data_IF_247920009056
#
_entry.id   IF_247920009056
#
_cell.length_a   1.000
_cell.length_b   1.000
_cell.length_c   1.000
_cell.angle_alpha   90.00
_cell.angle_beta   90.00
_cell.angle_gamma   90.00
#
_symmetry.space_group_name_H-M   'P 1'
#
loop_
_entity.id
_entity.type
_entity.pdbx_description
1 polymer ?
#
# COMPACT_ATOMS: atom_id res chain seq x y z
N UNK A 1 -24.19 -19.95 13.84
CA UNK A 1 -24.27 -20.24 12.90
C UNK A 1 -25.00 -21.85 12.73
N UNK A 2 -26.31 -21.32 11.74
CA UNK A 2 -27.20 -22.83 11.57
C UNK A 2 -26.59 -24.04 10.78
N UNK A 3 -27.27 -25.66 10.50
CA UNK A 3 -26.42 -26.15 9.37
C UNK A 3 -26.91 -25.86 8.32
N UNK A 4 -27.67 -24.91 8.09
CA UNK A 4 -28.50 -24.30 6.76
C UNK A 4 -27.27 -23.53 6.30
N UNK A 5 -26.57 -22.15 6.99
CA UNK A 5 -25.96 -21.06 6.56
C UNK A 5 -24.99 -22.01 6.25
N UNK A 6 -24.32 -22.94 6.54
CA UNK A 6 -22.78 -23.61 6.74
C UNK A 6 -23.10 -24.48 5.38
N UNK A 7 -24.27 -24.77 5.07
CA UNK A 7 -24.40 -25.96 4.02
C UNK A 7 -24.86 -24.70 2.39
N UNK A 8 -25.04 -23.67 2.57
CA UNK A 8 -25.42 -22.53 1.50
C UNK A 8 -23.80 -22.29 1.19
N UNK A 9 -23.56 -21.93 2.66
CA UNK A 9 -21.75 -21.87 2.01
C UNK A 9 -20.69 -22.69 1.49
N UNK A 10 -21.04 -23.51 1.63
CA UNK A 10 -20.25 -25.21 1.30
C UNK A 10 -21.30 -24.70 0.05
N UNK A 11 -22.19 -24.95 -0.55
CA UNK A 11 -22.38 -24.93 -1.83
C UNK A 11 -22.24 -23.80 -2.99
N UNK A 12 -21.61 -22.21 -2.18
CA UNK A 12 -21.42 -21.32 -2.77
C UNK A 12 -19.53 -21.67 -2.99
N UNK A 13 -18.87 -22.16 -1.86
CA UNK A 13 -17.73 -22.51 -1.85
C UNK A 13 -17.08 -23.86 -2.77
N UNK A 14 -18.30 -24.61 -2.85
CA UNK A 14 -18.12 -26.14 -4.45
C UNK A 14 -18.44 -25.48 -5.36
N UNK A 15 -18.93 -24.63 -5.99
CA UNK A 15 -19.61 -23.33 -7.00
C UNK A 15 -18.31 -22.57 -7.20
N UNK A 16 -16.86 -22.66 -6.79
CA UNK A 16 -15.81 -21.88 -7.03
C UNK A 16 -16.32 -20.27 -6.66
N UNK A 17 -17.45 -20.09 -5.82
CA UNK A 17 -17.40 -18.79 -5.46
C UNK A 17 -16.05 -18.43 -4.71
N UNK A 18 -14.84 -17.54 -5.03
CA UNK A 18 -13.83 -17.33 -4.22
C UNK A 18 -14.29 -17.02 -2.83
N UNK A 19 -15.00 -15.54 -2.51
CA UNK A 19 -15.53 -14.99 -1.24
C UNK A 19 -15.85 -16.20 -0.39
N UNK A 20 -16.96 -16.79 -0.53
CA UNK A 20 -17.05 -18.28 -0.11
C UNK A 20 -15.93 -19.13 0.53
N UNK A 21 -14.98 -19.23 -0.29
CA UNK A 21 -13.62 -20.41 -0.38
C UNK A 21 -13.03 -19.45 0.86
N UNK A 22 -12.92 -18.61 0.54
CA UNK A 22 -11.87 -17.26 1.98
C UNK A 22 -12.51 -17.51 3.09
N UNK A 23 -14.08 -17.53 3.25
CA UNK A 23 -14.92 -17.08 4.01
C UNK A 23 -14.53 -18.84 4.81
N UNK A 24 -15.05 -20.05 3.81
CA UNK A 24 -15.07 -21.04 4.76
C UNK A 24 -13.56 -21.80 5.31
N UNK A 25 -12.89 -21.46 4.73
CA UNK A 25 -11.25 -21.79 4.91
C UNK A 25 -10.97 -21.38 6.59
N UNK A 26 -11.45 -19.71 6.59
CA UNK A 26 -11.77 -19.15 8.24
C UNK A 26 -12.24 -19.72 9.12
N UNK A 27 -13.60 -20.26 9.01
CA UNK A 27 -14.71 -20.91 9.22
C UNK A 27 -14.33 -22.38 10.09
N UNK A 28 -13.29 -23.28 8.89
CA UNK A 28 -12.96 -24.82 9.50
C UNK A 28 -11.69 -24.14 9.82
N UNK A 29 -10.68 -23.81 9.48
CA UNK A 29 -9.90 -23.23 10.34
C UNK A 29 -10.05 -23.06 11.86
N UNK A 30 -10.68 -22.05 12.22
CA UNK A 30 -11.03 -21.27 13.61
C UNK A 30 -12.28 -22.91 14.10
N UNK A 31 -12.43 -23.33 13.60
CA UNK A 31 -14.04 -24.26 14.02
C UNK A 31 -15.27 -23.32 14.51
N UNK A 32 -15.58 -22.25 13.71
CA UNK A 32 -16.68 -21.78 14.13
C UNK A 32 -18.13 -22.35 13.67
N UNK A 33 -18.70 -22.88 13.97
CA UNK A 33 -20.00 -23.98 14.17
C UNK A 33 -19.91 -24.76 13.41
N UNK A 34 -18.55 -25.30 13.35
CA UNK A 34 -18.09 -26.74 12.75
C UNK A 34 -17.00 -27.38 13.58
N UNK A 35 -16.74 -28.46 13.24
CA UNK A 35 -15.57 -29.48 13.67
C UNK A 35 -14.07 -28.78 13.12
N UNK A 36 -13.31 -27.96 14.23
CA UNK A 36 -11.96 -27.75 13.80
C UNK A 36 -11.14 -28.26 13.03
N UNK A 37 -10.45 -27.90 11.76
CA UNK A 37 -10.02 -28.43 10.90
C UNK A 37 -8.80 -27.92 10.07
N UNK A 38 -7.67 -27.56 10.75
CA UNK A 38 -6.71 -26.39 10.43
C UNK A 38 -6.06 -26.60 9.24
N UNK A 39 -5.78 -27.87 8.62
CA UNK A 39 -5.26 -28.65 7.28
C UNK A 39 -6.16 -27.89 6.22
N UNK A 40 -7.38 -28.21 6.55
CA UNK A 40 -8.27 -28.77 5.88
C UNK A 40 -8.76 -26.53 5.64
N UNK A 41 -9.02 -26.24 6.67
CA UNK A 41 -9.24 -24.10 6.59
C UNK A 41 -8.16 -23.99 5.78
N UNK A 42 -7.00 -24.31 6.18
CA UNK A 42 -5.53 -24.28 5.10
C UNK A 42 -5.84 -24.01 3.83
N UNK A 43 -6.53 -25.24 3.38
CA UNK A 43 -6.53 -25.86 1.79
C UNK A 43 -7.36 -24.87 1.00
N UNK A 44 -8.62 -24.57 1.98
CA UNK A 44 -9.55 -23.34 1.04
C UNK A 44 -9.21 -21.91 1.25
N UNK A 45 -7.88 -21.78 2.18
CA UNK A 45 -7.44 -20.51 2.13
C UNK A 45 -6.64 -20.60 1.09
N UNK A 46 -5.90 -21.16 0.28
CA UNK A 46 -4.96 -21.24 -0.56
C UNK A 46 -5.56 -21.37 -2.07
N UNK A 47 -7.15 -21.79 -2.31
CA UNK A 47 -7.69 -22.16 -3.24
C UNK A 47 -8.30 -20.90 -3.45
N UNK A 48 -8.81 -20.07 -2.44
CA UNK A 48 -9.21 -18.70 -2.41
C UNK A 48 -8.11 -17.87 -2.98
N UNK A 49 -6.74 -17.94 -2.25
CA UNK A 49 -5.61 -17.07 -2.80
C UNK A 49 -5.47 -17.24 -3.77
N UNK A 50 -5.27 -18.46 -4.55
CA UNK A 50 -4.96 -18.65 -6.10
C UNK A 50 -6.01 -18.39 -6.89
N UNK A 51 -6.73 -18.06 -6.67
CA UNK A 51 -8.49 -17.22 -7.19
C UNK A 51 -8.11 -15.65 -6.66
N UNK A 52 -6.99 -15.41 -6.45
CA UNK A 52 -6.40 -13.79 -6.21
C UNK A 52 -7.21 -13.08 -5.24
N UNK A 53 -8.21 -13.92 -4.36
CA UNK A 53 -8.82 -13.32 -3.09
C UNK A 53 -7.26 -12.79 -2.60
N UNK A 54 -7.43 -11.36 -2.01
CA UNK A 54 -5.89 -10.88 -1.60
C UNK A 54 -6.20 -10.47 0.07
N UNK A 55 -7.46 -11.54 0.46
CA UNK A 55 -7.42 -11.29 2.26
C UNK A 55 -7.24 -12.58 2.32
N UNK A 56 -7.81 -13.80 1.48
CA UNK A 56 -7.18 -14.72 2.25
C UNK A 56 -4.94 -15.22 1.49
N UNK A 57 -4.84 -14.47 0.79
CA UNK A 57 -3.21 -14.01 0.48
C UNK A 57 -2.88 -13.62 2.08
N UNK A 58 -3.35 -12.34 2.30
CA UNK A 58 -3.04 -11.73 3.74
C UNK A 58 -3.15 -12.67 4.88
N UNK A 59 -4.32 -13.42 5.00
CA UNK A 59 -4.38 -14.40 6.28
C UNK A 59 -3.34 -15.49 6.25
N UNK A 60 -3.26 -16.20 4.86
CA UNK A 60 -2.27 -17.34 4.93
C UNK A 60 -0.80 -16.69 5.13
N UNK A 61 -0.18 -15.45 4.72
CA UNK A 61 1.12 -14.68 4.89
C UNK A 61 0.95 -14.94 6.54
N UNK A 62 -0.41 -14.19 7.47
CA UNK A 62 -0.31 -13.69 8.97
C UNK A 62 -0.14 -15.58 9.54
N UNK A 63 -0.73 -16.74 9.08
CA UNK A 63 -1.10 -18.05 9.80
C UNK A 63 0.48 -18.39 9.71
N UNK A 64 1.37 -18.67 8.74
CA UNK A 64 2.96 -18.91 8.47
C UNK A 64 3.77 -18.09 9.06
N UNK A 65 3.52 -16.82 9.78
CA UNK A 65 4.85 -16.08 9.95
C UNK A 65 4.51 -16.15 11.63
N UNK A 66 3.15 -15.97 11.91
CA UNK A 66 2.73 -15.69 13.48
C UNK A 66 2.08 -17.29 14.09
N UNK A 67 3.23 -17.83 15.27
CA UNK A 67 2.58 -19.23 15.41
C UNK A 67 2.19 -19.02 17.33
N UNK A 68 0.84 -19.66 17.23
CA UNK A 68 0.52 -19.94 18.47
C UNK A 68 -1.00 -20.47 18.35
N UNK A 69 -1.83 -20.22 19.68
CA UNK A 69 -3.00 -20.70 19.43
C UNK A 69 -3.81 -19.80 18.45
N UNK A 70 -4.23 -20.64 17.81
CA UNK A 70 -5.13 -20.16 16.17
C UNK A 70 -6.55 -19.89 16.18
N UNK A 71 -6.77 -20.04 17.69
CA UNK A 71 -8.15 -19.52 17.45
C UNK A 71 -9.07 -18.26 17.22
N UNK A 72 -9.98 -17.91 16.80
CA UNK A 72 -9.76 -16.37 16.62
C UNK A 72 -8.85 -15.65 15.87
N UNK A 73 -7.77 -16.37 14.60
CA UNK A 73 -7.37 -15.35 13.86
C UNK A 73 -8.13 -14.62 13.03
N UNK A 74 -9.76 -14.37 12.64
CA UNK A 74 -10.09 -13.43 12.25
C UNK A 74 -10.24 -11.93 12.96
N UNK A 75 -10.21 -12.01 14.34
CA UNK A 75 -10.38 -11.03 15.40
C UNK A 75 -8.66 -10.62 15.35
N UNK A 76 -7.88 -11.13 15.22
CA UNK A 76 -6.77 -10.26 15.15
C UNK A 76 -6.02 -10.18 14.08
N UNK A 77 -6.49 -10.48 12.93
CA UNK A 77 -5.98 -10.52 11.41
C UNK A 77 -5.96 -8.91 11.30
N UNK A 78 -5.08 -8.46 10.62
CA UNK A 78 -5.01 -6.82 10.04
C UNK A 78 -5.25 -7.00 8.44
N UNK A 79 -6.28 -6.46 7.91
CA UNK A 79 -6.60 -6.68 6.18
C UNK A 79 -5.42 -5.20 5.70
N UNK A 80 -5.13 -5.78 4.79
CA UNK A 80 -4.48 -4.90 3.86
C UNK A 80 -5.40 -4.11 3.08
N UNK A 81 -5.28 -2.90 2.63
CA UNK A 81 -6.02 -1.57 2.58
C UNK A 81 -6.20 -1.96 1.15
N UNK A 82 -5.37 -2.91 0.19
CA UNK A 82 -6.04 -3.77 -1.04
C UNK A 82 -6.85 -4.75 -0.90
N UNK A 83 -6.82 -5.45 0.17
CA UNK A 83 -7.74 -6.24 0.27
C UNK A 83 -8.96 -5.89 0.82
N UNK A 84 -9.18 -4.77 1.10
CA UNK A 84 -10.31 -4.39 1.70
C UNK A 84 -10.90 -3.34 0.28
N UNK A 85 -10.07 -2.90 -0.44
CA UNK A 85 -10.72 -2.46 -1.73
C UNK A 85 -11.07 -3.48 -2.97
N UNK A 86 -10.56 -4.84 -2.68
CA UNK A 86 -10.75 -6.04 -3.27
C UNK A 86 -12.26 -6.11 -3.13
N UNK A 87 -12.53 -6.64 -1.23
CA UNK A 87 -13.73 -6.48 -1.11
C UNK A 87 -15.16 -5.53 -1.57
N UNK A 88 -14.84 -4.15 -1.58
CA UNK A 88 -15.48 -3.29 -1.59
C UNK A 88 -16.16 -3.56 -3.18
N UNK A 89 -15.07 -3.52 -3.99
CA UNK A 89 -15.38 -3.96 -5.56
C UNK A 89 -16.09 -5.52 -6.00
N UNK A 90 -16.60 -6.00 -4.80
CA UNK A 90 -16.66 -7.64 -5.00
C UNK A 90 -18.18 -7.28 -4.46
N UNK A 91 -18.45 -6.38 -3.39
CA UNK A 91 -19.45 -5.72 -2.96
C UNK A 91 -20.69 -4.93 -3.77
N UNK A 92 -19.94 -4.37 -5.09
CA UNK A 92 -20.14 -3.49 -6.03
C UNK A 92 -20.85 -4.48 -6.91
N UNK A 93 -20.37 -5.50 -7.10
CA UNK A 93 -20.45 -6.73 -7.77
C UNK A 93 -21.91 -8.08 -7.38
N UNK A 94 -22.66 -7.34 -6.31
CA UNK A 94 -23.75 -8.41 -5.25
C UNK A 94 -22.61 -9.34 -4.70
N UNK A 95 -21.23 -9.64 -4.35
CA UNK A 95 -21.12 -10.72 -3.36
C UNK A 95 -21.41 -10.26 -1.93
N UNK A 96 -21.97 -11.37 -1.81
CA UNK A 96 -23.15 -11.67 -0.22
C UNK A 96 -21.60 -12.07 0.67
N UNK A 97 -20.84 -12.66 0.38
CA UNK A 97 -19.80 -12.97 1.03
C UNK A 97 -19.00 -11.96 1.69
N UNK A 98 -18.82 -11.27 0.50
CA UNK A 98 -17.81 -10.02 0.34
C UNK A 98 -18.15 -8.71 1.80
N UNK A 99 -19.98 -8.88 1.65
CA UNK A 99 -20.78 -7.86 2.44
C UNK A 99 -20.74 -8.77 3.84
N UNK A 100 -20.30 -10.06 3.95
CA UNK A 100 -20.64 -10.44 5.54
C UNK A 100 -19.18 -10.36 5.85
N UNK A 101 -18.07 -10.17 4.98
CA UNK A 101 -16.57 -10.64 5.77
C UNK A 101 -16.38 -9.30 6.35
N UNK A 102 -16.87 -7.98 5.05
CA UNK A 102 -16.43 -6.10 4.88
C UNK A 102 -17.46 -6.22 6.68
N UNK A 103 -18.48 -6.94 6.76
CA UNK A 103 -19.35 -6.38 7.75
C UNK A 103 -18.99 -6.85 9.92
N UNK A 104 -18.20 -8.27 9.26
CA UNK A 104 -17.71 -8.77 10.48
C UNK A 104 -16.22 -8.06 11.10
N UNK A 105 -15.85 -7.51 10.06
CA UNK A 105 -14.63 -6.71 10.37
C UNK A 105 -14.86 -5.45 10.93
N UNK A 106 -15.66 -4.40 10.40
CA UNK A 106 -16.12 -3.41 10.80
C UNK A 106 -16.95 -3.50 12.17
N UNK A 107 -17.34 -4.13 12.19
CA UNK A 107 -18.11 -4.24 13.04
C UNK A 107 -17.64 -4.77 14.69
N UNK A 108 -16.36 -5.48 14.75
CA UNK A 108 -15.16 -5.77 15.16
C UNK A 108 -14.51 -4.64 15.73
N UNK A 109 -13.86 -4.28 14.74
CA UNK A 109 -12.80 -2.89 14.47
C UNK A 109 -11.71 -3.48 14.41
N UNK A 110 -11.82 -4.73 14.06
CA UNK A 110 -10.13 -5.32 13.64
C UNK A 110 -9.25 -4.52 12.44
N UNK A 111 -9.83 -4.00 11.59
CA UNK A 111 -8.87 -3.23 10.51
C UNK A 111 -9.15 -1.87 10.61
N UNK A 112 -10.18 -1.40 11.06
CA UNK A 112 -10.73 0.48 11.09
C UNK A 112 -11.04 0.92 12.01
N UNK A 113 -11.76 2.24 12.33
CA UNK A 113 -12.54 2.33 13.03
C UNK A 113 -13.77 1.23 13.25
N UNK A 114 -14.26 1.27 14.36
CA UNK A 114 -15.48 0.47 14.75
C UNK A 114 -16.34 1.03 13.83
N UNK A 115 -17.25 0.74 13.01
CA UNK A 115 -18.74 0.88 12.29
C UNK A 115 -19.51 0.28 12.43
N UNK A 116 -20.61 0.45 13.43
CA UNK A 116 -21.18 -1.03 13.58
C UNK A 116 -22.60 -0.10 12.45
N UNK A 117 -22.84 0.63 12.22
CA UNK A 117 -23.86 1.09 11.55
C UNK A 117 -23.52 0.85 9.51
N UNK A 118 -22.25 0.36 9.48
CA UNK A 118 -21.94 0.29 7.86
C UNK A 118 -22.24 -1.46 7.71
N UNK A 119 -21.45 -1.83 9.08
CA UNK A 119 -21.89 -3.16 9.25
C UNK A 119 -23.24 -3.86 9.09
N UNK A 120 -24.09 -3.46 9.73
CA UNK A 120 -25.21 -3.49 9.99
C UNK A 120 -25.74 -3.17 8.18
N UNK A 121 -25.52 -2.34 7.58
CA UNK A 121 -26.35 -1.58 6.20
C UNK A 121 -25.68 -3.24 5.64
N UNK A 122 -24.50 -3.61 5.44
CA UNK A 122 -24.01 -4.62 4.70
C UNK A 122 -24.36 -6.07 4.90
N UNK A 123 -24.65 -6.45 6.18
CA UNK A 123 -25.57 -7.70 6.50
C UNK A 123 -26.68 -7.54 6.05
N UNK A 124 -27.60 -6.37 6.08
CA UNK A 124 -28.92 -6.30 5.58
C UNK A 124 -29.05 -6.32 4.44
N UNK A 125 -28.05 -5.86 3.18
CA UNK A 125 -28.06 -6.26 1.75
C UNK A 125 -27.57 -7.48 1.76
N UNK A 126 -26.89 -8.24 2.17
CA UNK A 126 -26.54 -9.19 1.86
C UNK A 126 -27.63 -10.37 2.13
N UNK A 127 -28.25 -9.99 3.53
CA UNK A 127 -29.39 -10.46 3.64
C UNK A 127 -30.53 -10.96 2.72
N UNK A 128 -31.06 -9.53 1.98
CA UNK A 128 -31.54 -9.47 1.01
C UNK A 128 -31.76 -9.96 0.04
N UNK A 129 -30.32 -10.71 -0.67
CA UNK A 129 -29.66 -10.76 -1.83
C UNK A 129 -29.56 -12.48 -0.87
N UNK A 130 -30.23 -12.93 -0.41
CA UNK A 130 -30.66 -14.50 0.53
C UNK A 130 -29.52 -14.82 0.63
N UNK A 131 -28.31 -13.97 1.38
CA UNK A 131 -27.54 -14.80 2.65
C UNK A 131 -28.02 -15.01 3.74
N UNK A 132 -28.07 -16.19 3.88
CA UNK A 132 -28.39 -17.01 5.66
C UNK A 132 -27.90 -16.70 6.14
N UNK A 133 -26.59 -16.73 6.58
CA UNK A 133 -25.60 -16.21 7.01
C UNK A 133 -25.70 -14.84 7.41
N UNK A 134 -25.54 -14.24 6.64
CA UNK A 134 -26.03 -12.62 6.79
C UNK A 134 -26.85 -12.42 7.52
N UNK A 135 -28.26 -13.14 7.44
CA UNK A 135 -29.58 -12.97 8.14
C UNK A 135 -29.37 -13.46 9.50
N UNK A 136 -28.33 -14.19 9.83
CA UNK A 136 -28.35 -14.92 11.39
C UNK A 136 -27.57 -13.89 12.14
N UNK A 137 -26.19 -13.56 11.72
CA UNK A 137 -25.39 -12.67 12.20
C UNK A 137 -25.60 -10.93 12.37
N UNK A 138 -26.82 -10.54 11.50
CA UNK A 138 -27.67 -9.46 11.49
C UNK A 138 -28.49 -9.60 12.79
N UNK A 139 -29.27 -10.69 12.73
CA UNK A 139 -30.41 -10.79 14.06
C UNK A 139 -29.78 -11.41 15.55
N UNK A 140 -28.30 -12.16 15.33
CA UNK A 140 -27.22 -11.89 16.46
C UNK A 140 -27.41 -10.33 17.16
N UNK A 141 -26.48 -9.47 15.83
CA UNK A 141 -26.11 -8.12 16.42
C UNK A 141 -27.44 -7.38 16.72
N UNK A 142 -28.47 -7.48 16.40
CA UNK A 142 -29.82 -6.73 16.62
C UNK A 142 -30.30 -7.39 18.06
N UNK A 143 -30.11 -8.35 18.57
CA UNK A 143 -30.56 -8.91 19.49
C UNK A 143 -29.83 -8.24 21.00
N UNK A 144 -28.42 -8.01 20.79
CA UNK A 144 -27.16 -7.52 21.41
C UNK A 144 -27.29 -5.97 21.62
N UNK A 145 -27.85 -5.23 21.01
CA UNK A 145 -28.01 -3.88 20.45
C UNK A 145 -29.31 -3.45 20.06
N UNK A 146 -30.41 -3.46 21.05
CA UNK A 146 -31.85 -3.07 20.70
C UNK A 146 -31.62 -1.89 20.10
N UNK A 147 -32.04 -1.62 18.86
CA UNK A 147 -31.92 0.08 18.45
C UNK A 147 -33.15 1.10 19.02
N UNK A 148 -32.12 2.17 19.54
CA UNK A 148 -33.10 3.57 20.35
C UNK A 148 -34.04 3.73 19.21
N UNK A 149 -35.38 3.94 19.53
CA UNK A 149 -36.65 4.06 18.73
C UNK A 149 -36.44 5.33 18.22
N UNK A 150 -37.02 5.24 17.04
CA UNK A 150 -37.39 6.46 16.20
C UNK A 150 -37.54 8.01 16.84
N UNK A 151 -36.31 8.27 16.04
CA UNK A 151 -36.60 10.06 15.60
C UNK A 151 -35.87 10.75 14.80
N UNK A 152 -36.62 10.84 14.26
CA UNK A 152 -36.13 11.81 12.96
C UNK A 152 -36.38 13.05 13.12
N UNK A 153 -34.53 13.94 13.48
CA UNK A 153 -34.44 15.22 13.17
C UNK A 153 -32.88 15.40 13.52
N UNK A 154 -31.90 14.83 12.64
CA UNK A 154 -30.21 15.56 12.34
C UNK A 154 -30.53 16.64 11.06
N UNK A 155 -29.59 17.78 11.56
CA UNK A 155 -29.64 18.54 10.67
C UNK A 155 -28.57 18.19 9.18
N UNK A 156 -28.23 17.15 9.92
CA UNK A 156 -26.82 16.94 8.87
C UNK A 156 -27.05 16.02 7.32
N UNK A 157 -28.71 16.12 6.81
CA UNK A 157 -29.24 15.41 6.15
C UNK A 157 -29.08 16.30 4.65
N UNK A 158 -28.73 16.73 4.29
CA UNK A 158 -28.33 18.28 3.08
C UNK A 158 -27.55 17.78 2.47
N UNK A 159 -26.60 17.13 2.38
CA UNK A 159 -25.17 16.76 1.87
C UNK A 159 -25.29 15.43 1.02
N UNK A 160 -26.09 14.35 1.15
CA UNK A 160 -26.12 13.30 0.37
C UNK A 160 -27.14 13.31 -1.04
N UNK A 161 -26.63 13.95 -1.92
CA UNK A 161 -27.32 13.55 -3.42
C UNK A 161 -26.10 13.96 -4.32
N UNK A 162 -24.87 12.86 -4.36
CA UNK A 162 -24.28 12.93 -5.94
C UNK A 162 -25.23 12.42 -7.07
N UNK A 163 -25.11 13.22 -7.83
CA UNK A 163 -25.71 13.33 -9.66
C UNK A 163 -25.34 11.98 -10.03
N UNK A 164 -26.30 11.21 -10.26
CA UNK A 164 -26.62 10.35 -10.87
C UNK A 164 -27.14 10.56 -12.52
N UNK A 165 -26.30 11.06 -13.45
CA UNK A 165 -26.89 11.02 -14.52
C UNK A 165 -25.26 10.86 -15.53
N UNK A 166 -24.67 10.15 -15.58
CA UNK A 166 -23.58 10.87 -16.86
C UNK A 166 -22.96 9.22 -17.53
N UNK A 167 -23.57 8.40 -17.47
CA UNK A 167 -22.62 7.02 -17.99
C UNK A 167 -23.49 5.70 -18.69
N UNK A 168 -24.34 6.24 -19.94
CA UNK A 168 -25.38 5.19 -20.38
C UNK A 168 -25.19 5.39 -21.55
N UNK A 169 -24.62 5.03 -22.56
CA UNK A 169 -24.46 4.68 -24.00
C UNK A 169 -23.53 4.56 -25.07
N UNK A 170 -23.95 3.77 -25.37
CA UNK A 170 -22.77 2.73 -26.59
C UNK A 170 -21.60 2.09 -26.06
N UNK A 171 -21.33 0.94 -27.17
CA UNK A 171 -22.37 -0.06 -27.80
C UNK A 171 -21.82 -1.07 -28.38
N UNK A 172 -22.56 -2.23 -28.61
CA UNK A 172 -22.15 -3.52 -29.37
C UNK A 172 -21.70 -3.20 -31.14
N UNK A 173 -20.76 -4.76 -30.76
CA UNK A 173 -20.74 -5.48 -32.12
C UNK A 173 -18.71 -4.57 -32.91
N UNK A 174 -18.04 -5.42 -32.77
CA UNK A 174 -18.22 -6.31 -34.20
C UNK A 174 -17.08 -7.65 -33.69
N UNK A 175 -17.27 -8.49 -34.34
CA UNK A 175 -16.11 -9.76 -34.23
C UNK A 175 -15.04 -9.63 -35.18
N UNK A 176 -13.66 -9.66 -35.60
CA UNK A 176 -13.53 -9.79 -36.97
C UNK A 176 -11.98 -10.93 -36.72
N UNK A 177 -11.97 -12.02 -36.87
CA UNK A 177 -10.90 -12.65 -36.89
C UNK A 177 -9.55 -12.08 -37.90
N UNK A 178 -8.62 -12.34 -37.16
CA UNK A 178 -6.72 -11.81 -37.66
C UNK A 178 -6.43 -12.78 -36.94
N UNK A 179 -5.76 -13.78 -37.10
CA UNK A 179 -4.54 -14.45 -37.15
C UNK A 179 -3.04 -13.61 -37.06
N UNK A 180 -2.62 -12.98 -36.31
CA UNK A 180 -1.11 -12.84 -36.38
C UNK A 180 -0.05 -13.31 -34.94
N UNK A 181 0.87 -13.99 -35.91
CA UNK A 181 1.68 -14.43 -35.57
C UNK A 181 2.83 -13.81 -34.38
N UNK A 182 2.79 -14.31 -33.35
CA UNK A 182 3.88 -13.96 -31.97
C UNK A 182 4.98 -14.15 -32.05
N UNK A 183 5.75 -13.28 -32.58
CA UNK A 183 7.22 -13.39 -31.83
C UNK A 183 7.93 -13.27 -30.27
N UNK A 184 7.98 -14.17 -29.50
CA UNK A 184 8.73 -14.36 -28.28
C UNK A 184 8.64 -12.81 -27.59
N UNK A 185 7.51 -12.36 -26.86
CA UNK A 185 7.63 -11.24 -26.31
C UNK A 185 8.78 -11.49 -24.91
N UNK A 186 9.29 -10.97 -24.93
CA UNK A 186 10.67 -10.52 -23.24
C UNK A 186 9.44 -10.05 -22.30
N UNK A 187 9.29 -11.14 -20.88
CA UNK A 187 8.29 -10.83 -19.91
C UNK A 187 8.77 -8.95 -20.03
N UNK A 188 8.18 -8.06 -19.67
CA UNK A 188 8.04 -6.88 -19.38
C UNK A 188 7.60 -7.11 -17.82
N UNK A 189 8.90 -6.66 -17.36
CA UNK A 189 8.25 -6.40 -15.71
C UNK A 189 7.39 -5.50 -15.58
N UNK A 190 6.33 -5.70 -15.05
CA UNK A 190 5.24 -4.83 -14.54
C UNK A 190 5.56 -3.78 -13.56
N UNK A 191 6.04 -2.60 -13.76
CA UNK A 191 6.41 -1.97 -12.19
C UNK A 191 4.89 -1.47 -11.96
N UNK A 192 4.13 -1.42 -12.53
CA UNK A 192 2.45 -0.92 -11.67
C UNK A 192 2.47 -2.11 -10.77
N UNK A 193 2.47 -3.47 -11.30
CA UNK A 193 2.45 -4.32 -10.17
C UNK A 193 3.31 -4.36 -8.69
N UNK A 194 5.05 -4.16 -9.29
CA UNK A 194 5.55 -4.07 -7.99
C UNK A 194 4.57 -2.87 -7.05
N UNK A 195 4.52 -1.41 -7.61
CA UNK A 195 4.12 -0.21 -6.48
C UNK A 195 2.37 -0.73 -6.19
N UNK A 196 1.98 -1.27 -6.98
CA UNK A 196 0.74 -2.07 -6.09
C UNK A 196 1.12 -2.92 -4.89
N UNK A 197 1.92 -3.84 -5.22
CA UNK A 197 2.31 -4.67 -3.98
C UNK A 197 3.05 -3.95 -2.96
N UNK A 198 3.48 -2.85 -2.98
CA UNK A 198 3.63 -2.02 -1.66
C UNK A 198 2.70 -2.05 -0.81
N UNK A 199 3.00 -1.71 0.39
CA UNK A 199 2.37 -1.75 2.09
C UNK A 199 1.63 -0.24 1.95
N UNK A 200 0.59 -0.19 2.09
CA UNK A 200 -0.16 1.16 2.02
C UNK A 200 0.00 1.94 0.41
N UNK A 201 0.10 3.34 0.89
CA UNK A 201 0.59 3.96 -0.08
C UNK A 201 -0.41 4.58 -1.01
N UNK A 202 -1.84 4.75 -0.42
CA UNK A 202 -2.84 4.44 -1.40
C UNK A 202 -2.72 5.73 -2.30
N UNK A 203 -2.70 6.96 -1.93
CA UNK A 203 -2.46 8.17 -2.89
C UNK A 203 -1.67 7.95 -3.22
N UNK A 204 -0.59 7.68 -3.60
CA UNK A 204 0.51 7.50 -4.26
C UNK A 204 0.47 6.91 -5.27
N UNK A 205 -0.53 5.69 -5.23
CA UNK A 205 -0.80 4.27 -6.16
C UNK A 205 -1.45 5.43 -6.84
N UNK A 206 -2.49 6.14 -6.44
CA UNK A 206 -3.48 6.85 -7.68
C UNK A 206 -3.03 7.99 -8.35
N UNK A 207 -2.01 8.47 -7.70
CA UNK A 207 -1.28 9.81 -8.04
C UNK A 207 -0.68 9.18 -9.36
N UNK A 208 0.40 7.99 -9.15
CA UNK A 208 1.34 7.70 -10.49
C UNK A 208 0.53 6.66 -11.26
N UNK A 209 -0.58 5.98 -11.35
CA UNK A 209 -1.87 5.41 -11.90
C UNK A 209 -2.37 6.54 -13.08
N UNK A 210 -2.69 7.78 -12.46
CA UNK A 210 -3.27 8.71 -13.03
C UNK A 210 -2.03 9.39 -13.96
N UNK A 211 -0.85 9.42 -13.66
CA UNK A 211 0.32 9.52 -14.37
C UNK A 211 0.62 8.72 -15.58
N UNK A 212 0.27 6.82 -15.37
CA UNK A 212 0.45 6.86 -16.17
C UNK A 212 -0.90 6.77 -17.36
N UNK A 213 -2.09 6.99 -17.19
CA UNK A 213 -2.77 7.24 -17.53
C UNK A 213 -2.74 8.82 -18.40
N UNK A 214 -2.33 9.62 -17.79
CA UNK A 214 -2.38 10.65 -18.72
C UNK A 214 -1.57 10.23 -20.00
N UNK A 215 -0.51 10.01 -19.54
CA UNK A 215 0.74 9.43 -20.90
C UNK A 215 0.38 8.66 -21.79
N UNK A 216 -0.19 7.50 -21.58
CA UNK A 216 -0.80 6.81 -22.23
C UNK A 216 -1.76 7.51 -23.13
N UNK A 217 -2.66 8.12 -22.96
CA UNK A 217 -3.28 9.14 -23.68
C UNK A 217 -3.25 10.16 -25.00
N UNK A 218 -2.36 10.74 -24.28
CA UNK A 218 -0.81 11.70 -24.50
C UNK A 218 -0.22 10.71 -26.12
N UNK A 219 0.18 9.83 -26.02
CA UNK A 219 1.01 8.49 -26.82
C UNK A 219 0.02 8.79 -28.05
N UNK A 220 -1.31 8.28 -27.55
CA UNK A 220 -2.67 7.75 -28.64
C UNK A 220 -2.77 8.94 -29.17
N UNK A 221 -2.65 10.07 -28.91
CA UNK A 221 -3.14 11.52 -29.50
C UNK A 221 -1.83 11.88 -30.45
N UNK A 222 -1.00 12.08 -29.59
CA UNK A 222 0.49 11.81 -30.96
C UNK A 222 0.63 10.91 -32.01
N UNK A 223 0.30 9.78 -31.81
CA UNK A 223 -0.10 8.49 -33.14
C UNK A 223 -1.05 8.90 -34.02
N UNK A 224 -2.24 9.85 -33.58
CA UNK A 224 -3.19 9.84 -34.39
C UNK A 224 -2.82 11.26 -34.89
N UNK A 225 -2.22 11.79 -35.14
CA UNK A 225 -1.44 13.84 -35.52
C UNK A 225 -1.96 14.23 -34.42
N UNK A 226 -2.63 14.13 -33.57
CA UNK A 226 -2.97 15.43 -32.83
C UNK A 226 -1.89 15.82 -31.84
N UNK A 227 -2.07 17.14 -31.80
CA UNK A 227 -1.13 18.07 -30.68
C UNK A 227 -0.89 17.43 -29.26
N UNK A 228 0.09 17.00 -28.80
CA UNK A 228 0.24 16.90 -27.71
C UNK A 228 0.76 17.94 -26.65
N UNK A 229 0.07 18.06 -25.42
CA UNK A 229 0.64 19.17 -24.61
C UNK A 229 2.06 18.81 -23.82
N UNK A 230 3.08 19.51 -24.11
CA UNK A 230 4.27 19.28 -23.02
C UNK A 230 4.00 19.30 -21.93
N UNK A 231 4.13 18.58 -21.43
CA UNK A 231 3.80 18.66 -19.46
C UNK A 231 5.05 17.74 -19.34
N UNK A 232 5.56 18.93 -17.74
CA UNK A 232 6.50 18.50 -17.13
C UNK A 232 6.39 17.67 -16.55
N UNK A 233 7.33 16.30 -15.94
CA UNK A 233 7.69 15.41 -15.59
C UNK A 233 8.31 15.53 -14.49
N UNK A 234 8.49 16.29 -14.00
CA UNK A 234 9.33 16.23 -12.12
C UNK A 234 7.88 16.68 -11.41
N UNK A 235 8.33 16.17 -9.99
CA UNK A 235 7.36 15.67 -9.00
C UNK A 235 8.09 16.41 -7.59
N UNK A 236 7.29 16.46 -6.74
CA UNK A 236 7.83 16.83 -5.81
C UNK A 236 6.91 15.55 -4.83
N UNK A 237 8.00 15.23 -4.28
CA UNK A 237 8.01 13.94 -2.82
C UNK A 237 7.85 14.52 -1.66
N UNK A 238 6.88 14.72 -0.98
CA UNK A 238 6.59 15.25 0.58
C UNK A 238 6.56 13.96 1.44
N UNK A 239 6.74 14.34 2.53
CA UNK A 239 5.92 13.48 3.78
C UNK A 239 7.17 12.92 4.84
N UNK A 240 6.92 12.09 6.15
CA UNK A 240 7.75 11.69 7.04
C UNK A 240 9.17 11.29 6.42
N UNK A 241 10.15 10.66 7.20
CA UNK A 241 11.35 9.52 6.90
C UNK A 241 10.49 8.46 6.78
N UNK A 242 11.08 7.61 6.20
CA UNK A 242 11.03 6.04 6.34
C UNK A 242 8.96 5.85 5.36
N UNK A 243 8.83 6.61 4.98
CA UNK A 243 7.58 6.62 4.04
C UNK A 243 7.54 6.11 2.53
N UNK A 244 8.93 5.81 2.57
CA UNK A 244 8.71 4.45 1.27
C UNK A 244 9.80 6.07 -0.06
N UNK A 245 9.43 7.21 0.03
CA UNK A 245 9.96 7.99 -1.10
C UNK A 245 11.03 7.66 -2.30
N UNK A 246 12.33 7.04 -1.70
CA UNK A 246 13.41 6.70 -2.67
C UNK A 246 12.46 5.44 -3.24
N UNK A 247 12.14 4.56 -2.63
CA UNK A 247 11.61 3.53 -2.88
C UNK A 247 10.65 3.08 -4.43
N UNK A 248 9.70 4.35 -4.37
CA UNK A 248 8.58 4.92 -5.13
C UNK A 248 9.28 5.49 -6.38
N UNK A 249 10.06 6.45 -5.85
CA UNK A 249 10.71 7.43 -7.15
C UNK A 249 11.29 6.25 -7.95
N UNK A 250 12.45 5.13 -7.53
CA UNK A 250 13.04 4.22 -8.42
C UNK A 250 11.86 3.20 -9.20
N UNK A 251 10.92 3.09 -8.16
CA UNK A 251 10.08 2.51 -8.96
C UNK A 251 8.91 3.29 -10.37
N UNK A 252 8.85 4.82 -10.24
CA UNK A 252 8.52 5.75 -10.83
C UNK A 252 9.03 5.74 -12.29
N UNK A 253 10.63 5.88 -11.75
CA UNK A 253 11.88 5.84 -12.36
C UNK A 253 11.84 4.53 -13.97
N UNK A 254 11.57 3.37 -13.32
CA UNK A 254 11.06 2.38 -14.41
C UNK A 254 9.42 2.83 -14.99
N UNK A 255 8.91 2.77 -14.19
CA UNK A 255 7.54 3.72 -14.86
C UNK A 255 7.59 4.30 -16.27
N UNK A 256 8.31 5.61 -15.70
CA UNK A 256 8.53 6.04 -17.08
C UNK A 256 9.53 5.52 -18.31
N UNK A 257 10.62 4.77 -18.07
CA UNK A 257 11.07 3.99 -18.92
C UNK A 257 9.61 3.13 -19.59
N UNK A 258 9.07 2.49 -19.25
CA UNK A 258 7.74 1.67 -19.84
C UNK A 258 6.97 2.01 -20.67
N UNK A 259 6.88 3.62 -20.04
CA UNK A 259 6.14 4.43 -21.10
C UNK A 259 6.78 5.38 -21.80
N UNK A 260 8.18 5.05 -22.44
CA UNK A 260 8.77 5.28 -23.23
C UNK A 260 9.00 7.22 -23.21
N UNK A 261 8.78 7.44 -21.73
CA UNK A 261 9.29 8.72 -21.56
C UNK A 261 10.75 8.90 -21.52
N UNK A 262 11.26 7.93 -20.78
CA UNK A 262 12.92 8.21 -20.53
C UNK A 262 13.73 6.86 -21.32
N UNK A 263 14.77 6.38 -21.38
CA UNK A 263 15.04 5.73 -22.43
C UNK A 263 15.89 4.72 -21.63
N UNK A 264 16.20 5.39 -20.45
CA UNK A 264 16.93 4.07 -19.24
C UNK A 264 16.32 4.22 -17.96
N UNK A 265 15.64 5.29 -17.54
CA UNK A 265 14.74 4.88 -16.28
C UNK A 265 15.24 4.30 -15.21
N UNK A 266 16.72 4.83 -15.31
CA UNK A 266 17.98 4.63 -13.74
C UNK A 266 17.64 6.09 -12.65
N UNK A 267 17.62 5.60 -11.40
CA UNK A 267 17.41 6.66 -10.51
C UNK A 267 19.21 7.03 -10.47
N UNK A 268 19.67 8.41 -9.92
CA UNK A 268 20.63 8.75 -9.65
C UNK A 268 20.22 10.08 -8.24
N UNK A 269 20.34 9.14 -7.17
CA UNK A 269 20.07 9.49 -5.93
C UNK A 269 20.68 10.46 -5.26
N UNK A 270 20.57 11.70 -4.71
CA UNK A 270 21.69 12.52 -4.48
C UNK A 270 21.23 13.53 -3.47
N UNK A 271 22.39 13.95 -2.48
CA UNK A 271 21.93 14.85 -1.79
C UNK A 271 22.70 16.11 -1.59
N UNK A 272 22.14 17.49 -0.95
CA UNK A 272 23.33 18.55 -1.06
C UNK A 272 24.84 18.55 -1.19
N UNK A 273 25.27 17.64 -0.62
CA UNK A 273 26.57 17.20 -0.39
C UNK A 273 27.39 17.04 -1.80
N UNK A 274 26.71 16.34 -2.38
CA UNK A 274 26.77 15.62 -4.13
C UNK A 274 26.38 16.76 -5.08
N UNK A 275 26.13 17.72 -4.75
CA UNK A 275 25.82 19.01 -5.43
C UNK A 275 26.12 19.86 -5.42
N UNK A 276 26.38 20.43 -4.03
CA UNK A 276 27.25 21.73 -3.57
C UNK A 276 28.78 21.68 -3.32
N UNK A 277 29.41 22.57 -3.64
CA UNK A 277 31.18 21.92 -3.80
C UNK A 277 31.57 23.02 -2.78
N UNK A 278 32.46 22.96 -2.03
CA UNK A 278 33.44 23.84 -0.60
C UNK A 278 33.64 25.12 -1.39
N UNK A 279 34.27 25.02 -2.72
CA UNK A 279 34.95 26.39 -3.97
C UNK A 279 33.93 26.74 -4.28
N UNK A 280 34.36 28.46 -4.52
CA UNK A 280 33.98 28.86 -5.34
C UNK A 280 33.76 28.58 -7.15
N UNK A 281 33.16 28.25 -7.58
CA UNK A 281 32.99 28.27 -9.35
C UNK A 281 33.26 26.68 -9.15
N UNK A 282 33.20 25.77 -8.67
CA UNK A 282 32.45 24.09 -8.29
C UNK A 282 31.71 23.79 -8.84
N UNK A 283 30.51 24.61 -7.79
CA UNK A 283 29.19 23.61 -7.35
C UNK A 283 28.66 23.38 -8.92
N UNK A 284 28.79 24.40 -10.23
CA UNK A 284 28.16 24.44 -11.27
C UNK A 284 28.59 23.13 -11.79
N UNK A 285 29.90 22.82 -11.59
CA UNK A 285 30.58 21.44 -12.75
C UNK A 285 30.26 20.35 -11.65
N UNK A 286 30.25 20.13 -10.63
CA UNK A 286 29.49 19.28 -9.87
C UNK A 286 28.40 18.76 -9.95
N UNK A 287 27.04 19.65 -10.14
CA UNK A 287 25.88 19.83 -10.12
C UNK A 287 25.61 19.18 -11.61
N UNK A 288 26.53 19.57 -12.40
CA UNK A 288 26.26 19.36 -13.81
C UNK A 288 26.73 17.95 -13.95
N UNK A 289 27.19 17.37 -13.26
CA UNK A 289 28.28 16.23 -13.52
C UNK A 289 27.10 15.29 -13.02
N UNK A 290 26.45 15.13 -11.65
CA UNK A 290 25.46 14.44 -11.50
C UNK A 290 23.94 14.60 -12.53
N UNK A 291 23.67 15.58 -13.36
CA UNK A 291 22.60 15.80 -14.08
C UNK A 291 22.85 14.30 -15.21
N UNK A 292 24.40 14.73 -15.68
CA UNK A 292 24.84 14.50 -16.93
C UNK A 292 24.34 12.53 -16.60
N UNK A 293 25.41 11.83 -15.15
CA UNK A 293 24.67 10.71 -14.78
C UNK A 293 22.88 10.67 -15.32
N UNK A 294 22.32 11.18 -14.70
CA UNK A 294 20.85 11.18 -14.31
C UNK A 294 20.15 11.16 -16.13
N UNK A 295 21.26 11.50 -17.03
CA UNK A 295 20.42 11.75 -18.42
C UNK A 295 19.66 10.55 -18.94
N UNK A 296 18.36 10.40 -19.14
CA UNK A 296 17.86 9.35 -19.63
C UNK A 296 17.01 8.43 -18.60
N UNK A 297 17.11 9.42 -17.32
CA UNK A 297 16.45 8.90 -16.34
C UNK A 297 15.80 9.72 -15.45
N UNK A 298 15.83 9.32 -14.09
CA UNK A 298 15.57 10.14 -12.67
C UNK A 298 16.59 10.91 -12.07
N UNK A 299 16.89 12.32 -11.88
CA UNK A 299 17.37 12.67 -10.74
C UNK A 299 16.64 12.77 -9.53
N UNK A 300 16.81 12.01 -8.19
CA UNK A 300 16.28 12.38 -7.28
C UNK A 300 17.02 13.20 -6.12
N UNK A 301 16.70 14.10 -6.03
CA UNK A 301 17.03 15.11 -4.64
C UNK A 301 16.42 14.55 -3.53
N UNK A 302 17.23 14.03 -2.29
CA UNK A 302 16.36 13.93 -1.13
C UNK A 302 17.14 15.05 0.15
N UNK A 303 15.93 15.76 0.75
CA UNK A 303 15.93 16.85 1.64
C UNK A 303 16.07 18.13 0.97
N UNK A 304 15.85 18.00 -0.55
CA UNK A 304 16.21 19.54 -1.61
C UNK A 304 15.95 20.62 -1.18
N UNK A 305 15.46 21.23 0.41
CA UNK A 305 15.12 21.99 0.78
C UNK A 305 16.69 22.66 1.10
N UNK A 306 17.68 22.04 1.52
CA UNK A 306 19.07 21.78 2.11
C UNK A 306 19.76 22.57 1.43
N UNK A 307 19.50 22.85 0.07
CA UNK A 307 20.00 23.47 -1.14
C UNK A 307 19.77 25.16 -1.13
N UNK A 308 18.59 25.29 -0.16
CA UNK A 308 18.25 27.01 0.29
C UNK A 308 18.67 27.77 1.51
N UNK A 309 19.42 26.66 2.54
CA UNK A 309 19.12 26.34 4.04
C UNK A 309 20.73 27.10 4.41
N UNK A 310 22.03 27.32 3.40
CA UNK A 310 22.91 28.60 3.26
C UNK A 310 22.66 29.99 3.63
N UNK A 311 23.58 30.28 4.63
CA UNK A 311 24.14 31.39 4.84
C UNK A 311 25.02 32.53 3.42
N UNK A 312 25.32 33.76 3.95
CA UNK A 312 25.97 34.65 2.60
C UNK A 312 27.61 33.51 2.47
N UNK A 313 28.12 33.52 1.02
CA UNK A 313 28.75 32.78 0.94
C UNK A 313 28.24 31.29 0.23
N UNK A 314 26.84 30.67 0.56
CA UNK A 314 26.42 29.44 0.16
C UNK A 314 26.46 29.67 -1.37
N UNK A 315 27.06 28.57 -2.11
CA UNK A 315 26.70 27.95 -3.22
C UNK A 315 25.29 27.24 -3.94
N UNK A 316 24.62 26.66 -2.49
CA UNK A 316 23.29 26.43 -3.13
C UNK A 316 22.73 26.97 -3.90
N UNK A 317 22.65 28.57 -3.98
CA UNK A 317 21.52 28.34 -5.41
C UNK A 317 22.41 28.76 -6.53
N UNK A 318 23.62 28.48 -6.62
CA UNK A 318 24.21 28.19 -7.62
C UNK A 318 23.80 26.99 -8.29
N UNK A 319 23.18 25.70 -7.49
CA UNK A 319 23.01 24.64 -7.44
C UNK A 319 21.64 24.21 -8.02
N UNK A 320 20.87 25.44 -7.62
CA UNK A 320 19.54 25.45 -8.09
C UNK A 320 19.31 26.06 -9.66
N UNK A 321 20.29 27.00 -9.93
CA UNK A 321 20.08 27.88 -10.84
C UNK A 321 20.52 27.07 -12.38
N UNK A 322 21.89 26.32 -12.18
CA UNK A 322 22.17 25.19 -12.46
C UNK A 322 20.84 23.95 -13.02
N UNK A 323 20.57 23.69 -12.00
CA UNK A 323 19.52 22.50 -12.35
C UNK A 323 18.20 23.33 -12.90
N UNK A 324 17.53 24.36 -12.49
CA UNK A 324 16.25 24.61 -13.15
C UNK A 324 17.03 24.94 -14.52
N UNK A 325 17.88 25.62 -15.40
CA UNK A 325 18.30 25.15 -16.66
C UNK A 325 18.66 24.18 -17.42
N UNK A 326 19.35 23.57 -16.57
CA UNK A 326 19.29 21.48 -17.00
C UNK A 326 17.78 21.11 -17.41
N UNK A 327 17.00 21.30 -16.89
CA UNK A 327 15.65 20.83 -16.70
C UNK A 327 14.61 20.96 -17.59
N UNK A 328 15.01 22.59 -18.09
CA UNK A 328 14.74 23.09 -19.73
C UNK A 328 15.80 22.27 -20.70
N UNK A 329 16.77 22.43 -20.11
CA UNK A 329 17.83 21.75 -21.85
C UNK A 329 17.20 20.35 -22.27
N UNK A 330 17.58 19.51 -21.46
CA UNK A 330 17.10 18.35 -21.10
C UNK A 330 15.74 17.79 -21.05
N UNK A 331 14.41 18.74 -20.70
CA UNK A 331 13.19 18.53 -20.31
C UNK A 331 12.66 17.43 -20.89
N UNK A 332 13.13 16.44 -22.74
CA UNK A 332 13.05 15.49 -23.48
C UNK A 332 13.69 14.18 -22.25
N UNK A 333 14.87 14.13 -21.74
CA UNK A 333 15.56 13.57 -21.18
C UNK A 333 15.86 13.24 -19.81
N UNK A 334 15.60 14.15 -18.85
CA UNK A 334 16.06 14.14 -17.76
C UNK A 334 14.19 14.31 -16.78
N UNK A 335 14.16 13.52 -15.45
CA UNK A 335 13.13 14.04 -15.03
C UNK A 335 14.01 14.26 -13.75
N UNK A 336 13.29 15.11 -13.28
CA UNK A 336 13.55 15.82 -11.55
C UNK A 336 12.70 15.08 -10.73
N UNK A 337 12.97 14.65 -9.55
CA UNK A 337 11.90 14.32 -8.26
C UNK A 337 12.75 14.93 -7.02
N UNK A 338 12.17 16.11 -6.30
CA UNK A 338 12.63 17.05 -5.00
C UNK A 338 11.93 16.06 -4.19
N UNK A 339 12.89 15.47 -3.09
CA UNK A 339 11.47 14.84 -1.92
C UNK A 339 12.65 15.68 -0.44
N UNK A 340 11.30 15.88 0.70
CA UNK A 340 11.71 16.25 1.89
C UNK A 340 10.66 16.61 2.51
N UNK A 341 10.57 17.15 3.76
CA UNK A 341 9.50 16.98 4.53
C UNK A 341 8.53 18.00 4.26
N UNK A 342 7.00 17.89 4.20
CA UNK A 342 6.56 18.59 3.56
C UNK A 342 6.26 20.04 3.92
N UNK A 343 6.77 20.89 5.10
CA UNK A 343 6.95 22.34 5.14
C UNK A 343 8.25 22.60 4.80
N UNK A 344 8.85 22.23 4.81
CA UNK A 344 10.22 22.69 4.36
C UNK A 344 10.28 22.39 2.90
N UNK A 345 9.74 21.51 1.92
CA UNK A 345 10.04 21.62 0.89
C UNK A 345 8.91 22.42 -0.02
N UNK A 346 7.45 22.52 1.01
CA UNK A 346 6.92 23.81 0.22
C UNK A 346 7.71 24.99 0.27
N UNK A 347 8.21 25.32 1.70
CA UNK A 347 8.78 26.96 1.53
C UNK A 347 9.85 26.56 0.35
N UNK A 348 10.60 25.89 0.38
CA UNK A 348 11.74 25.86 -0.81
C UNK A 348 10.82 26.08 -1.76
N UNK A 349 9.87 25.22 -2.52
CA UNK A 349 9.47 25.39 -3.82
C UNK A 349 9.09 27.56 -3.74
N UNK A 350 8.37 27.56 -2.58
CA UNK A 350 7.86 28.83 -2.56
C UNK A 350 8.53 30.05 -2.83
N UNK A 351 9.94 29.70 -2.60
CA UNK A 351 10.83 30.48 -2.44
C UNK A 351 12.02 31.48 -3.68
N UNK A 352 11.24 30.36 -4.52
CA UNK A 352 11.96 30.53 -5.82
C UNK A 352 10.58 29.99 -7.13
N UNK A 353 10.66 31.11 -7.97
CA UNK A 353 9.66 31.51 -8.84
C UNK A 353 9.61 30.11 -10.13
N UNK A 354 11.34 30.19 -10.17
CA UNK A 354 12.13 28.73 -10.71
C UNK A 354 11.13 27.32 -11.09
N UNK A 355 11.61 27.08 -9.92
CA UNK A 355 10.84 25.86 -9.12
C UNK A 355 9.36 26.07 -8.96
N UNK A 356 8.57 26.92 -9.28
CA UNK A 356 7.12 27.04 -8.68
C UNK A 356 6.82 26.39 -10.33
N UNK A 357 7.81 27.17 -11.67
CA UNK A 357 6.71 27.14 -12.84
C UNK A 357 7.48 25.79 -13.23
N UNK A 358 8.18 25.01 -12.75
CA UNK A 358 8.18 23.67 -13.18
C UNK A 358 8.20 22.61 -13.00
N UNK A 359 7.49 22.30 -11.16
CA UNK A 359 7.19 21.61 -10.69
C UNK A 359 5.47 21.27 -9.88
N UNK A 360 4.82 20.83 -11.19
CA UNK A 360 3.48 20.83 -11.15
C UNK A 360 2.80 19.91 -10.63
N UNK A 361 3.61 18.61 -10.22
CA UNK A 361 2.88 17.61 -9.48
C UNK A 361 3.71 17.42 -8.04
N UNK A 362 2.56 17.21 -7.18
CA UNK A 362 3.03 17.11 -5.46
C UNK A 362 2.62 15.76 -5.61
N UNK A 363 3.06 14.64 -4.66
CA UNK A 363 3.11 13.23 -4.08
C UNK A 363 3.07 13.43 -2.92
N UNK A 364 2.29 13.34 -1.81
CA UNK A 364 1.94 12.90 -0.89
C UNK A 364 2.34 12.21 -0.02
N UNK A 365 3.16 11.62 0.83
CA UNK A 365 3.52 9.77 1.76
C UNK A 365 3.27 10.51 3.09
N UNK A 366 1.70 10.18 3.26
CA UNK A 366 1.22 9.92 4.68
C UNK A 366 1.88 8.99 5.27
N UNK A 367 2.40 9.28 6.62
CA UNK A 367 2.25 8.32 7.67
C UNK A 367 1.47 7.24 7.65
N UNK A 368 2.41 5.88 7.55
CA UNK A 368 1.63 4.42 7.72
C UNK A 368 0.94 4.81 9.19
N UNK A 369 -0.43 3.44 8.87
CA UNK A 369 -1.49 3.06 10.15
C UNK A 369 -0.54 2.34 10.95
N UNK A 370 -0.96 2.01 12.13
CA UNK A 370 -0.67 0.97 12.79
C UNK A 370 -0.84 -0.35 11.95
N UNK A 371 -1.66 -0.28 11.26
CA UNK A 371 -2.03 -2.06 10.54
C UNK A 371 -0.80 -1.82 9.64
N UNK A 372 -0.81 -1.04 8.59
CA UNK A 372 0.31 -1.29 7.77
C UNK A 372 1.75 -1.18 8.09
N UNK A 373 2.00 -0.26 9.55
CA UNK A 373 3.19 -0.77 10.06
C UNK A 373 3.62 -2.24 10.27
N UNK A 374 2.50 -2.75 11.05
CA UNK A 374 2.22 -4.40 11.65
C UNK A 374 2.72 -4.98 10.66
N UNK A 375 1.98 -4.73 9.53
CA UNK A 375 2.28 -5.60 7.91
C UNK A 375 3.55 -5.56 7.44
N UNK A 376 4.25 -4.24 7.83
CA UNK A 376 5.67 -4.30 7.56
C UNK A 376 6.66 -4.81 8.23
N UNK A 377 5.87 -5.14 9.36
CA UNK A 377 6.87 -6.18 10.61
C UNK A 377 6.84 -7.33 10.29
N UNK A 378 5.59 -7.85 9.49
CA UNK A 378 5.16 -9.09 9.33
C UNK A 378 5.87 -9.20 7.95
N UNK A 379 5.75 -8.11 6.96
CA UNK A 379 7.01 -8.44 5.49
C UNK A 379 8.28 -9.02 5.89
N UNK A 380 8.73 -8.29 6.92
CA UNK A 380 10.22 -8.29 7.38
C UNK A 380 10.62 -9.89 7.59
N UNK A 381 9.81 -10.42 8.81
CA UNK A 381 9.20 -11.40 9.24
C UNK A 381 9.66 -12.59 7.60
N UNK A 382 8.94 -12.54 7.18
CA UNK A 382 8.79 -13.58 5.90
C UNK A 382 9.82 -13.46 5.09
N UNK A 383 10.57 -12.13 4.52
CA UNK A 383 11.45 -11.93 4.12
C UNK A 383 12.58 -12.43 4.57
N UNK A 384 12.90 -12.94 5.55
CA UNK A 384 14.24 -13.20 6.59
C UNK A 384 14.07 -14.78 7.25
N UNK A 385 12.91 -15.43 6.94
CA UNK A 385 12.33 -16.79 7.18
C UNK A 385 12.22 -16.66 8.42
N UNK A 386 12.08 -15.61 9.20
CA UNK A 386 12.01 -15.53 10.31
C UNK A 386 9.94 -16.17 10.83
N UNK A 387 9.73 -16.94 11.96
CA UNK A 387 8.29 -16.91 12.80
C UNK A 387 8.19 -16.10 14.03
N UNK A 388 7.12 -15.84 14.51
CA UNK A 388 7.23 -14.92 15.64
C UNK A 388 5.81 -15.80 16.45
N UNK A 389 6.05 -16.21 18.06
CA UNK A 389 4.89 -16.53 18.93
C UNK A 389 3.69 -15.27 18.68
N UNK A 390 2.79 -15.53 19.36
CA UNK A 390 1.55 -14.79 19.55
C UNK A 390 2.10 -13.59 20.42
N UNK A 391 2.12 -14.02 21.66
CA UNK A 391 2.02 -13.15 22.62
C UNK A 391 3.64 -11.63 22.20
N UNK A 392 4.55 -12.32 21.83
CA UNK A 392 5.71 -12.10 20.61
C UNK A 392 5.31 -10.69 19.95
N UNK A 393 4.52 -10.93 19.09
CA UNK A 393 3.20 -10.52 17.89
C UNK A 393 2.86 -9.31 18.43
N UNK A 394 2.00 -9.49 20.23
CA UNK A 394 0.76 -8.87 20.64
C UNK A 394 2.17 -7.59 21.03
N UNK A 395 2.70 -7.73 21.97
CA UNK A 395 3.93 -7.14 22.53
C UNK A 395 4.74 -6.39 21.36
N UNK A 396 4.89 -6.48 20.27
CA UNK A 396 5.35 -5.50 19.23
C UNK A 396 4.27 -4.48 18.85
N UNK A 397 2.67 -5.11 18.77
CA UNK A 397 1.65 -4.65 18.49
C UNK A 397 1.18 -3.41 19.54
N UNK A 398 1.63 -3.71 20.64
CA UNK A 398 1.70 -2.45 21.53
C UNK A 398 2.44 -1.40 21.65
N UNK A 399 3.67 -2.20 21.44
CA UNK A 399 4.87 -0.90 21.15
C UNK A 399 4.73 -0.27 20.19
N UNK A 400 4.61 -0.22 18.85
CA UNK A 400 3.85 0.48 17.67
C UNK A 400 2.95 1.38 17.88
N UNK A 401 1.91 0.92 18.96
CA UNK A 401 0.82 1.63 19.01
C UNK A 401 1.02 2.76 20.27
N UNK A 402 2.00 2.67 20.87
CA UNK A 402 2.57 3.67 21.80
C UNK A 402 3.59 4.59 20.93
N UNK A 403 4.13 4.09 19.96
CA UNK A 403 4.87 5.02 19.72
C UNK A 403 4.13 6.17 18.44
N UNK A 404 3.15 5.05 17.90
CA UNK A 404 1.64 6.06 16.93
C UNK A 404 1.22 6.99 18.12
N UNK A 405 1.17 7.04 19.22
CA UNK A 405 0.21 7.62 20.05
C UNK A 405 1.55 9.07 20.42
N UNK A 406 2.41 8.32 20.78
CA UNK A 406 3.72 9.49 20.96
C UNK A 406 4.15 9.97 19.51
N UNK A 407 4.01 10.25 18.87
CA UNK A 407 4.62 10.19 17.41
C UNK A 407 4.67 11.95 17.29
N UNK A 408 6.14 12.28 16.80
CA UNK A 408 6.30 13.94 16.45
C UNK A 408 6.47 13.88 15.06
N UNK A 409 6.65 15.12 14.87
CA UNK A 409 6.68 15.43 13.00
C UNK A 409 7.46 14.44 12.54
N UNK A 410 8.54 13.97 12.90
CA UNK A 410 10.02 12.99 12.63
C UNK A 410 9.87 11.50 12.71
N UNK A 411 8.25 11.16 13.03
CA UNK A 411 8.15 9.35 13.32
C UNK A 411 8.46 8.86 11.93
N UNK A 412 9.62 7.74 12.34
CA UNK A 412 10.40 7.14 11.47
C UNK A 412 9.79 6.34 10.28
N UNK A 413 8.53 5.85 10.68
CA UNK A 413 7.91 4.70 9.75
C UNK A 413 8.43 3.94 9.19
N UNK A 414 8.35 3.49 8.40
CA UNK A 414 8.71 1.40 7.93
C UNK A 414 10.98 1.69 8.17
N UNK A 415 11.37 2.72 8.09
CA UNK A 415 12.51 2.98 9.19
C UNK A 415 12.46 2.55 10.56
N UNK A 416 11.40 3.17 11.38
CA UNK A 416 11.48 2.70 12.89
C UNK A 416 11.06 0.74 12.93
N UNK A 417 10.08 0.24 12.03
CA UNK A 417 10.10 -0.71 11.68
C UNK A 417 10.82 -1.61 11.68
N UNK A 418 11.40 -0.82 10.68
CA UNK A 418 13.28 -1.86 10.15
C UNK A 418 14.06 -2.07 11.66
N UNK A 419 14.83 -0.48 11.92
CA UNK A 419 15.40 -0.90 13.62
C UNK A 419 14.86 -1.77 14.38
N UNK A 420 13.85 -1.71 14.46
CA UNK A 420 12.90 -2.59 15.72
C UNK A 420 13.40 -4.01 15.50
N UNK A 421 13.01 -4.40 14.03
CA UNK A 421 12.86 -5.46 13.28
C UNK A 421 15.02 -6.11 13.93
N UNK A 422 15.49 -5.59 13.20
CA UNK A 422 17.40 -5.33 13.63
C UNK A 422 17.25 -5.49 15.02
N UNK A 423 16.65 -5.00 15.97
CA UNK A 423 17.17 -5.16 17.54
C UNK A 423 16.31 -6.42 17.97
N UNK A 424 15.34 -6.90 17.02
CA UNK A 424 14.10 -8.13 17.72
C UNK A 424 15.49 -9.36 17.35
N UNK A 425 16.26 -8.86 16.14
CA UNK A 425 17.20 -10.35 15.57
C UNK A 425 18.52 -10.36 16.47
N UNK A 426 18.90 -9.03 17.07
CA UNK A 426 19.91 -8.95 17.83
C UNK A 426 19.74 -9.89 19.03
N UNK A 427 18.21 -9.64 19.52
CA UNK A 427 18.47 -10.52 20.77
C UNK A 427 18.10 -11.17 21.26
N UNK A 428 16.87 -12.21 19.93
CA UNK A 428 17.04 -13.47 19.83
C UNK A 428 18.67 -14.10 19.50
N UNK A 429 19.21 -13.86 18.88
CA UNK A 429 20.87 -13.98 18.30
C UNK A 429 21.86 -14.28 19.87
N UNK A 430 21.59 -13.40 20.67
CA UNK A 430 22.01 -13.61 22.11
C UNK A 430 21.41 -14.40 22.65
N UNK A 431 20.26 -14.58 23.02
CA UNK A 431 19.11 -15.39 23.84
C UNK A 431 19.80 -17.02 23.38
N UNK A 432 19.93 -17.29 22.05
CA UNK A 432 20.25 -18.69 21.31
C UNK A 432 21.37 -18.76 21.34
N UNK A 433 22.64 -17.63 21.48
CA UNK A 433 24.18 -17.56 21.83
C UNK A 433 24.33 -18.09 22.92
N UNK A 434 23.52 -18.04 24.35
CA UNK A 434 23.39 -18.06 25.84
C UNK A 434 23.03 -19.62 26.22
N UNK A 435 22.43 -20.27 25.24
CA UNK A 435 21.78 -21.81 25.41
C UNK A 435 23.52 -22.76 24.58
N UNK A 436 23.15 -23.73 25.89
CA UNK A 436 24.89 -24.36 25.58
C UNK A 436 24.31 -25.63 24.72
N UNK A 437 23.57 -25.78 24.35
CA UNK A 437 23.12 -26.48 22.92
C UNK A 437 22.87 -25.69 21.21
N UNK A 438 23.64 -26.54 20.62
CA UNK A 438 23.39 -26.09 18.99
C UNK A 438 21.88 -25.73 18.75
N UNK A 439 20.92 -24.62 18.34
CA UNK A 439 19.46 -24.37 18.22
C UNK A 439 19.49 -24.85 16.83
N UNK A 440 17.88 -25.80 17.30
CA UNK A 440 17.36 -26.46 16.08
C UNK A 440 16.98 -25.58 14.90
N UNK A 441 16.72 -25.83 13.64
CA UNK A 441 16.04 -24.66 12.43
C UNK A 441 14.97 -24.29 13.26
N UNK A 442 14.34 -24.80 13.65
CA UNK A 442 12.90 -24.24 14.41
C UNK A 442 13.16 -22.99 15.30
N UNK A 443 13.74 -23.58 16.28
CA UNK A 443 14.82 -22.44 17.19
C UNK A 443 15.38 -21.33 16.50
N UNK A 444 16.21 -21.27 15.35
CA UNK A 444 16.65 -20.44 14.94
C UNK A 444 15.39 -19.56 14.13
N UNK A 445 14.47 -19.92 13.54
CA UNK A 445 13.34 -19.03 13.17
C UNK A 445 12.79 -18.21 13.90
N UNK A 446 12.58 -18.90 15.39
CA UNK A 446 11.52 -18.24 15.98
C UNK A 446 11.94 -17.22 16.64
N UNK A 447 11.09 -16.05 16.85
CA UNK A 447 11.44 -14.92 17.68
C UNK A 447 10.17 -15.34 19.19
N UNK A 448 10.17 -14.97 20.21
CA UNK A 448 9.85 -15.08 21.59
C UNK A 448 9.52 -13.97 22.34
N UNK A 449 8.47 -13.99 23.28
CA UNK A 449 8.72 -12.77 24.22
C UNK A 449 9.67 -12.00 24.68
N UNK A 450 10.51 -12.81 24.62
CA UNK A 450 11.86 -12.71 25.59
C UNK A 450 12.85 -11.52 24.70
N UNK A 451 12.80 -12.09 23.46
CA UNK A 451 13.59 -10.99 22.21
C UNK A 451 12.15 -9.77 22.23
N UNK A 452 11.90 -9.47 22.63
CA UNK A 452 10.85 -8.24 22.10
C UNK A 452 11.26 -7.14 24.04
N UNK A 453 11.03 -7.95 24.58
CA UNK A 453 11.31 -7.17 25.50
C UNK A 453 12.53 -5.76 25.52
N UNK A 454 12.15 -4.71 25.19
CA UNK A 454 12.85 -3.29 25.26
C UNK A 454 13.46 -2.92 26.36
#
# INVERSE_FOLDING_TARGET
MTQESINQLWSFANANDAMAMAYIGVIVYEGRGVKQDTQQGLAWLRKAANANVLYAKDLLQYIIHVTGDNTNISRNFLLSTNAVQQLELCIKQNSTYAMVFLAEIQYIGAAFVQDKAKAMEYLTRASQLGCILAKEILTDYQSRFPSPCNNPSSPFDVFRRPNRDFFLSRGQNERSNGKEQTAPQSKKEDHMKELNEMIGLLRVKEEVASLRNFVLVQEQRKRQGLKSNNVSYHCVFSGNPGTGKTTVARIVASIYKDLGILKKGHLVEVQRSDLVAEYVGQTATKTNAKIDEALDGVLFIDEAYTLAEGGQGDFGQEAINTLLKRMEDDRNRLVVILAGYSKEIQHFIDSNPGLQSRFNRYIHFDDYSYEELLRIFIFNLSKNDFKITRDAFNAVGSIIREQIANKDSKFGNARYIRNMFETVIMKQANRLASCKKNPSKEELMLITIEDIAL
#
